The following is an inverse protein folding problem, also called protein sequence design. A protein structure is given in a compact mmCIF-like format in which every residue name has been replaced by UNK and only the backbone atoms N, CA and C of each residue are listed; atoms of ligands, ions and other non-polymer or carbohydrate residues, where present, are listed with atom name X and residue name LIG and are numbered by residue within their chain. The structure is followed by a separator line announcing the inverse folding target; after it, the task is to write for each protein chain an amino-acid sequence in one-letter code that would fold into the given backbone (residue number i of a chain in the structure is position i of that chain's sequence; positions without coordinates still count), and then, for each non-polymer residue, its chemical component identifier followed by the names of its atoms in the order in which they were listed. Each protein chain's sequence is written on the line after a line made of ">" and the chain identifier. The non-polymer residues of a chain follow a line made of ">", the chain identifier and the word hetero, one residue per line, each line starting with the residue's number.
data_IF_881360359461
#
_entry.id   IF_881360359461
#
_cell.length_a   1.000
_cell.length_b   1.000
_cell.length_c   1.000
_cell.angle_alpha   90.00
_cell.angle_beta   90.00
_cell.angle_gamma   90.00
#
_symmetry.space_group_name_H-M   'P 1'
#
loop_
_entity.id
_entity.type
_entity.pdbx_description
1 polymer ?
#
# COMPACT_ATOMS: atom_id res chain seq x y z
N UNK A 1 1.78 -8.32 -7.37
CA UNK A 1 2.15 -7.84 -8.33
C UNK A 1 0.96 -6.98 -9.08
N UNK A 2 1.27 -5.92 -10.03
CA UNK A 2 0.09 -4.92 -10.33
C UNK A 2 0.44 -4.50 -11.78
N UNK A 3 -0.40 -4.61 -12.85
CA UNK A 3 -0.66 -3.88 -13.80
C UNK A 3 -0.41 -2.38 -13.53
N UNK A 4 0.61 -1.68 -14.47
CA UNK A 4 0.79 -0.28 -14.60
C UNK A 4 0.15 0.64 -15.32
N UNK A 5 -0.45 1.83 -15.23
CA UNK A 5 -0.52 2.76 -16.41
C UNK A 5 0.06 3.65 -15.81
N UNK A 6 1.24 4.35 -16.56
CA UNK A 6 1.79 5.70 -16.23
C UNK A 6 1.49 6.94 -17.23
N UNK A 7 1.26 7.96 -16.41
CA UNK A 7 0.63 9.34 -17.21
C UNK A 7 1.90 10.56 -17.14
N UNK A 8 2.47 10.11 -18.04
CA UNK A 8 4.25 10.95 -18.30
C UNK A 8 4.11 11.63 -19.49
N UNK A 9 2.85 12.81 -19.52
CA UNK A 9 2.51 13.88 -20.40
C UNK A 9 3.34 15.05 -20.32
N UNK A 10 3.53 15.00 -19.30
CA UNK A 10 4.75 16.36 -18.86
C UNK A 10 3.27 17.88 -18.63
N UNK A 11 2.26 17.46 -17.83
CA UNK A 11 1.32 18.25 -17.64
C UNK A 11 1.48 18.10 -16.21
N UNK A 12 1.42 19.14 -15.48
CA UNK A 12 1.55 18.97 -13.80
C UNK A 12 0.15 18.42 -13.22
N UNK A 13 0.09 17.38 -12.55
CA UNK A 13 -1.01 16.63 -11.51
C UNK A 13 -2.13 16.19 -12.54
N UNK A 14 -2.61 15.96 -13.53
CA UNK A 14 -3.83 15.94 -14.07
C UNK A 14 -4.61 14.34 -13.63
N UNK A 15 -4.49 14.24 -12.33
CA UNK A 15 -5.25 12.79 -12.40
C UNK A 15 -5.92 11.75 -12.72
N UNK A 16 -6.84 12.44 -13.77
CA UNK A 16 -8.36 12.30 -14.24
C UNK A 16 -8.15 12.21 -15.94
N UNK A 17 -6.81 12.43 -16.52
CA UNK A 17 -6.57 12.26 -17.94
C UNK A 17 -6.40 11.34 -17.84
N UNK A 18 -7.22 10.10 -18.72
CA UNK A 18 -6.73 8.76 -19.10
C UNK A 18 -6.43 8.82 -20.53
N UNK A 19 -5.90 9.57 -21.45
CA UNK A 19 -5.69 10.10 -22.69
C UNK A 19 -3.98 9.14 -22.84
N UNK A 20 -3.35 9.30 -22.48
CA UNK A 20 -2.10 9.19 -22.61
C UNK A 20 -1.60 8.27 -21.30
N UNK A 21 -1.97 7.31 -21.13
CA UNK A 21 -1.72 6.50 -20.40
C UNK A 21 -0.91 5.28 -21.05
N UNK A 22 0.58 5.50 -20.59
CA UNK A 22 1.21 4.28 -21.13
C UNK A 22 0.94 2.70 -20.22
N UNK A 23 0.81 1.92 -20.73
CA UNK A 23 0.24 0.14 -20.38
C UNK A 23 0.91 -0.68 -20.84
N UNK A 24 1.02 -1.98 -20.03
CA UNK A 24 1.06 -3.36 -20.54
C UNK A 24 0.38 -4.16 -20.41
N UNK A 25 0.40 -5.01 -21.39
CA UNK A 25 -0.62 -6.52 -21.46
C UNK A 25 -0.27 -7.27 -20.21
N UNK A 26 0.78 -6.94 -19.70
CA UNK A 26 1.56 -7.96 -18.55
C UNK A 26 2.27 -7.08 -17.23
N UNK A 27 1.64 -7.82 -16.18
CA UNK A 27 1.79 -7.19 -15.16
C UNK A 27 3.77 -6.37 -14.59
N UNK A 28 3.90 -5.32 -14.89
CA UNK A 28 5.04 -4.88 -14.44
C UNK A 28 5.81 -4.19 -13.27
N UNK A 29 5.04 -4.40 -12.18
CA UNK A 29 5.26 -4.04 -11.22
C UNK A 29 5.52 -4.87 -9.69
N UNK A 30 6.55 -5.42 -9.20
CA UNK A 30 6.14 -5.94 -7.94
C UNK A 30 6.46 -5.55 -6.62
N UNK A 31 5.56 -5.09 -5.87
CA UNK A 31 5.23 -4.86 -4.25
C UNK A 31 5.25 -5.97 -3.38
N UNK A 32 6.16 -5.28 -2.63
CA UNK A 32 6.33 -6.25 -1.42
C UNK A 32 6.57 -5.27 -0.05
N UNK A 33 5.78 -5.68 0.79
CA UNK A 33 4.91 -4.85 1.63
C UNK A 33 5.60 -5.51 3.11
N UNK A 34 5.79 -4.88 4.13
CA UNK A 34 5.65 -5.81 5.15
C UNK A 34 5.38 -4.57 6.54
N UNK A 35 4.29 -5.76 7.59
CA UNK A 35 3.54 -4.66 7.93
C UNK A 35 4.71 -5.05 9.52
N UNK A 36 4.18 -3.38 10.03
CA UNK A 36 4.95 -3.51 11.41
C UNK A 36 4.12 -3.21 12.70
N UNK A 37 3.25 -2.28 12.19
CA UNK A 37 2.32 -2.04 13.68
C UNK A 37 1.38 -1.08 13.96
N UNK A 38 0.16 -1.58 14.16
CA UNK A 38 -0.69 -0.26 13.96
C UNK A 38 -1.47 0.27 12.79
N UNK A 39 -1.32 -0.27 11.45
CA UNK A 39 -1.74 0.06 10.59
C UNK A 39 -0.59 0.27 9.13
N UNK A 40 0.32 0.41 10.11
CA UNK A 40 1.79 0.94 9.35
C UNK A 40 2.29 0.32 8.95
N UNK A 41 2.64 0.27 7.67
CA UNK A 41 3.64 -1.21 7.08
C UNK A 41 4.89 -0.14 5.58
N UNK A 42 5.99 -0.90 5.75
CA UNK A 42 6.78 -1.05 4.77
C UNK A 42 6.98 -1.87 3.41
N UNK A 43 7.14 -0.55 2.66
CA UNK A 43 6.84 -1.17 1.59
C UNK A 43 7.86 -1.19 0.35
N UNK A 44 8.56 -1.61 -0.40
CA UNK A 44 9.11 -1.76 -1.55
C UNK A 44 9.06 -2.22 -2.67
N UNK A 45 8.61 -1.14 -3.60
CA UNK A 45 8.02 -1.53 -5.00
C UNK A 45 9.12 -1.58 -6.09
N UNK A 46 9.11 -2.30 -6.87
CA UNK A 46 9.65 -2.42 -8.10
C UNK A 46 8.76 -2.24 -9.71
N UNK A 47 9.12 -1.33 -10.35
CA UNK A 47 8.56 -1.17 -11.49
C UNK A 47 9.09 -0.96 -13.04
N UNK A 48 8.71 -1.70 -13.80
CA UNK A 48 9.54 -1.34 -14.89
C UNK A 48 8.03 -1.27 -16.28
N UNK A 49 8.35 -0.35 -17.33
CA UNK A 49 7.51 0.65 -17.94
C UNK A 49 8.00 0.45 -19.16
N UNK A 50 7.91 0.75 -20.25
CA UNK A 50 8.03 0.88 -21.71
C UNK A 50 6.93 1.83 -22.50
N UNK A 51 7.51 3.35 -22.99
CA UNK A 51 6.97 4.04 -23.87
C UNK A 51 6.59 3.97 -24.97
N UNK A 52 5.12 4.02 -25.23
CA UNK A 52 4.14 3.85 -26.00
C UNK A 52 4.65 4.85 -27.29
N UNK A 53 4.97 4.92 -28.34
CA UNK A 53 5.55 6.01 -29.18
C UNK A 53 4.39 6.72 -29.67
N UNK A 54 3.40 6.23 -29.99
CA UNK A 54 2.30 6.74 -30.46
C UNK A 54 1.23 7.36 -29.53
N UNK A 55 2.02 8.01 -28.31
CA UNK A 55 1.29 8.23 -26.78
C UNK A 55 2.38 9.35 -26.80
N UNK A 56 1.99 10.60 -26.28
CA UNK A 56 2.69 12.07 -26.01
C UNK A 56 3.32 11.02 -24.39
N UNK A 57 4.37 11.43 -24.48
CA UNK A 57 5.73 11.38 -23.09
C UNK A 57 6.24 13.14 -23.26
N UNK A 58 6.09 13.13 -22.02
CA UNK A 58 6.82 14.72 -21.45
C UNK A 58 6.55 15.55 -22.78
N UNK A 59 5.25 15.74 -23.04
CA UNK A 59 5.00 16.91 -24.39
C UNK A 59 5.25 16.10 -25.93
N UNK A 60 6.13 15.11 -25.95
CA UNK A 60 7.05 14.60 -27.04
C UNK A 60 6.29 13.48 -27.62
N UNK A 61 6.26 13.30 -29.24
CA UNK A 61 5.88 12.00 -29.46
C UNK A 61 6.69 11.39 -29.99
N UNK A 62 6.54 10.19 -30.47
CA UNK A 62 7.80 9.21 -31.06
C UNK A 62 8.99 9.17 -29.96
N UNK A 63 8.43 8.64 -29.00
CA UNK A 63 9.47 8.55 -27.79
C UNK A 63 9.55 6.94 -27.84
N UNK A 64 10.35 6.42 -28.07
CA UNK A 64 10.41 4.82 -27.45
C UNK A 64 11.78 4.85 -26.73
N UNK A 65 11.23 4.34 -25.63
CA UNK A 65 11.92 3.82 -24.48
C UNK A 65 11.65 3.16 -23.05
N UNK A 66 12.53 2.88 -22.19
CA UNK A 66 11.65 2.33 -20.98
C UNK A 66 12.41 2.59 -19.72
N UNK A 67 11.51 2.47 -18.76
CA UNK A 67 11.47 3.06 -17.73
C UNK A 67 11.64 2.04 -16.59
N UNK A 68 12.58 2.03 -15.38
CA UNK A 68 12.54 1.34 -14.08
C UNK A 68 12.77 2.13 -13.19
N UNK A 69 12.12 1.43 -12.05
CA UNK A 69 11.69 2.30 -10.73
C UNK A 69 11.81 1.89 -9.52
N UNK A 70 12.38 2.19 -8.30
CA UNK A 70 12.48 1.41 -7.42
C UNK A 70 12.15 2.70 -6.11
N UNK A 71 10.76 1.95 -5.71
CA UNK A 71 10.76 3.08 -4.69
C UNK A 71 10.29 2.74 -3.26
N UNK A 72 10.81 3.02 -1.93
CA UNK A 72 10.53 2.79 -0.97
C UNK A 72 9.56 3.90 -0.04
N UNK A 73 8.29 3.10 0.40
CA UNK A 73 7.44 3.98 0.76
C UNK A 73 6.84 3.39 2.18
N UNK A 74 6.67 4.68 3.49
CA UNK A 74 6.11 3.84 4.13
C UNK A 74 4.48 3.86 4.27
N UNK A 75 3.80 2.93 4.48
CA UNK A 75 1.77 2.93 4.03
C UNK A 75 1.31 2.87 5.18
N UNK A 76 0.55 3.40 5.70
CA UNK A 76 -0.65 3.88 6.31
C UNK A 76 -2.02 3.50 5.99
N UNK A 77 -2.73 1.84 6.99
CA UNK A 77 -3.75 1.35 6.48
C UNK A 77 -4.97 2.09 7.53
N UNK A 78 -6.08 2.59 7.07
CA UNK A 78 -6.99 3.32 7.17
C UNK A 78 -8.22 1.80 7.62
N UNK A 79 -8.24 0.93 7.81
CA UNK A 79 -9.35 -0.03 8.07
C UNK A 79 -9.58 0.36 9.39
N UNK A 80 -8.80 0.61 10.35
CA UNK A 80 -9.93 0.87 11.55
C UNK A 80 -10.76 2.00 11.34
N UNK A 81 -10.82 3.02 10.13
CA UNK A 81 -11.94 4.20 10.58
C UNK A 81 -13.44 3.45 9.93
N UNK A 82 -12.87 2.34 8.72
CA UNK A 82 -14.32 1.99 7.82
C UNK A 82 -14.51 0.52 8.81
N UNK A 83 -13.84 -0.05 9.81
CA UNK A 83 -14.15 -1.24 10.53
C UNK A 83 -14.76 -2.33 9.65
N UNK A 84 -14.20 -2.02 8.29
CA UNK A 84 -14.20 -3.13 7.18
C UNK A 84 -13.24 -3.94 7.05
N UNK A 85 -13.78 -5.79 7.28
CA UNK A 85 -12.81 -6.30 6.54
C UNK A 85 -12.30 -7.09 5.11
N UNK A 86 -13.58 -6.30 4.68
CA UNK A 86 -13.90 -6.23 3.43
C UNK A 86 -12.80 -5.34 1.71
N UNK A 87 -12.79 -4.02 2.92
CA UNK A 87 -12.24 -2.55 2.00
C UNK A 87 -11.38 -1.91 3.43
N UNK A 88 -9.90 -1.72 3.19
CA UNK A 88 -9.12 -1.23 3.76
C UNK A 88 -8.38 -0.22 2.14
N UNK A 89 -9.01 0.93 2.68
CA UNK A 89 -8.13 2.14 2.03
C UNK A 89 -6.44 2.41 2.94
N UNK A 90 -5.73 3.03 2.42
CA UNK A 90 -5.03 3.57 2.81
C UNK A 90 -3.91 4.71 1.80
N UNK A 91 -3.05 5.17 2.51
CA UNK A 91 -1.79 6.21 2.19
C UNK A 91 -0.57 6.18 1.52
N UNK A 92 0.49 6.39 1.17
CA UNK A 92 1.34 6.11 1.16
C UNK A 92 2.29 6.71 0.76
N UNK A 93 3.74 7.36 1.10
CA UNK A 93 4.47 8.13 0.97
C UNK A 93 6.04 7.56 1.28
N UNK A 94 6.92 8.24 0.77
CA UNK A 94 7.76 7.53 0.57
C UNK A 94 9.18 8.31 -0.57
N UNK A 95 10.36 7.93 -0.77
CA UNK A 95 10.96 8.52 -1.72
C UNK A 95 11.43 6.98 -2.82
N UNK A 96 11.61 7.83 -4.03
CA UNK A 96 11.79 6.24 -5.06
C UNK A 96 12.95 6.90 -5.91
N UNK A 97 13.70 6.53 -6.64
CA UNK A 97 14.33 6.41 -7.99
C UNK A 97 13.94 5.95 -9.42
N UNK A 98 13.88 7.07 -10.46
CA UNK A 98 13.79 6.69 -12.00
C UNK A 98 14.67 6.44 -12.56
N UNK A 99 14.56 5.24 -13.38
CA UNK A 99 15.68 5.29 -14.48
C UNK A 99 15.04 5.29 -15.59
N UNK A 100 15.44 6.37 -16.25
CA UNK A 100 14.91 6.44 -17.77
C UNK A 100 15.49 5.93 -19.10
N UNK A 101 15.96 5.35 -19.73
CA UNK A 101 16.88 5.12 -20.89
C UNK A 101 15.81 5.67 -22.30
N UNK A 102 16.03 6.29 -23.01
CA UNK A 102 15.49 7.28 -23.89
C UNK A 102 16.53 7.35 -24.93
N UNK A 103 16.29 7.25 -26.12
CA UNK A 103 17.18 7.71 -27.32
C UNK A 103 17.10 9.39 -27.97
N UNK A 104 16.36 9.86 -26.99
CA UNK A 104 16.27 11.48 -27.28
C UNK A 104 16.54 12.68 -26.21
N UNK A 105 16.82 13.18 -26.04
CA UNK A 105 17.49 14.40 -25.46
C UNK A 105 16.32 14.56 -24.20
N UNK A 106 15.62 14.00 -23.18
CA UNK A 106 14.82 14.09 -22.14
C UNK A 106 15.65 13.95 -20.93
N UNK A 107 16.16 14.50 -20.26
CA UNK A 107 16.26 14.68 -19.10
C UNK A 107 16.84 13.36 -18.09
N UNK A 108 17.51 13.57 -17.62
CA UNK A 108 18.56 12.63 -17.00
C UNK A 108 18.24 10.85 -16.54
N UNK A 109 19.10 10.29 -17.23
CA UNK A 109 19.03 9.12 -16.93
C UNK A 109 18.78 8.38 -15.96
N UNK A 110 18.73 9.02 -14.47
CA UNK A 110 18.40 9.25 -12.96
C UNK A 110 17.93 10.21 -12.40
N UNK A 111 16.68 10.06 -12.21
CA UNK A 111 15.88 10.73 -10.95
C UNK A 111 15.57 10.42 -9.58
N UNK A 112 15.54 11.01 -8.61
CA UNK A 112 14.88 10.81 -7.22
C UNK A 112 13.82 11.32 -7.72
N UNK A 113 12.76 10.45 -6.55
CA UNK A 113 11.64 11.64 -7.00
C UNK A 113 10.70 10.80 -5.30
N UNK A 114 10.14 11.94 -4.85
CA UNK A 114 8.99 12.12 -3.96
C UNK A 114 8.20 11.39 -3.93
N UNK A 115 7.17 10.09 -3.57
CA UNK A 115 6.45 9.13 -3.27
C UNK A 115 4.91 9.59 -2.82
N UNK A 116 3.93 10.13 -3.14
CA UNK A 116 2.47 10.50 -2.47
C UNK A 116 1.76 9.57 -3.38
N UNK A 117 0.59 8.45 -2.69
CA UNK A 117 0.14 7.71 -3.02
C UNK A 117 -1.11 7.68 -2.39
N UNK A 118 -2.53 7.30 -2.89
CA UNK A 118 -3.72 6.56 -2.14
C UNK A 118 -3.84 5.23 -2.93
N UNK A 119 -4.34 4.25 -2.17
CA UNK A 119 -5.04 3.24 -2.23
C UNK A 119 -6.27 2.05 -1.84
N UNK A 120 -6.50 1.45 -2.52
CA UNK A 120 -7.40 0.72 -1.63
C UNK A 120 -7.50 -0.67 -1.58
N UNK A 121 -7.12 -1.58 -1.21
CA UNK A 121 -7.30 -3.01 -1.03
C UNK A 121 -8.86 -3.42 -0.99
N UNK A 122 -9.07 -4.31 -1.73
CA UNK A 122 -10.46 -5.28 -1.66
C UNK A 122 -10.33 -6.58 -1.35
N UNK A 123 -10.48 -7.17 -0.37
CA UNK A 123 -10.25 -8.44 0.35
C UNK A 123 -10.91 -9.81 0.24
N UNK A 124 -10.85 -10.27 -1.47
CA UNK A 124 -11.98 -11.39 -1.56
C UNK A 124 -11.78 -12.60 -0.57
N UNK A 125 -10.49 -12.68 -0.13
CA UNK A 125 -10.73 -13.87 0.98
C UNK A 125 -9.68 -13.21 2.28
N UNK A 126 -9.48 -14.04 3.14
CA UNK A 126 -8.17 -13.23 3.48
C UNK A 126 -6.84 -13.01 3.38
N UNK A 127 -7.02 -14.03 2.48
CA UNK A 127 -5.43 -13.73 2.10
C UNK A 127 -5.19 -13.17 0.71
N UNK A 128 -6.42 -13.28 -0.25
CA UNK A 128 -6.26 -12.33 -1.10
C UNK A 128 -7.22 -11.54 -1.92
N UNK A 129 -6.34 -10.17 -2.59
CA UNK A 129 -7.33 -9.47 -2.67
C UNK A 129 -7.06 -8.45 -4.03
N UNK A 130 -7.46 -7.28 -4.31
CA UNK A 130 -7.70 -6.77 -5.62
C UNK A 130 -7.09 -5.21 -4.86
N UNK A 131 -5.93 -4.47 -5.32
CA UNK A 131 -5.17 -3.58 -5.32
C UNK A 131 -5.61 -2.52 -6.39
N UNK A 132 -6.12 -1.04 -5.64
CA UNK A 132 -6.37 -0.33 -6.77
C UNK A 132 -5.55 0.84 -6.21
N UNK A 133 -4.69 1.56 -7.08
CA UNK A 133 -3.78 2.94 -6.14
C UNK A 133 -3.16 3.69 -7.46
N UNK A 134 -3.28 5.01 -6.81
CA UNK A 134 -2.55 6.12 -7.66
C UNK A 134 -1.65 6.68 -7.03
N UNK A 135 -0.30 6.79 -7.64
CA UNK A 135 0.55 7.45 -6.95
C UNK A 135 1.28 8.70 -7.60
N UNK A 136 0.91 9.46 -6.85
CA UNK A 136 2.41 10.97 -7.49
C UNK A 136 3.90 10.94 -7.40
N UNK A 137 4.40 10.69 -8.66
CA UNK A 137 5.84 10.97 -8.18
C UNK A 137 6.46 12.18 -8.60
N UNK A 138 7.20 13.21 -7.72
CA UNK A 138 7.50 14.45 -7.75
C UNK A 138 8.87 14.48 -7.76
N UNK A 139 9.50 14.54 -8.59
CA UNK A 139 10.99 14.62 -9.25
C UNK A 139 11.81 15.75 -8.24
N UNK A 140 12.30 15.12 -7.31
CA UNK A 140 13.28 16.13 -6.72
C UNK A 140 14.96 16.43 -7.25
N UNK A 141 14.53 16.50 -8.06
CA UNK A 141 16.23 17.41 -8.97
C UNK A 141 15.58 18.19 -9.64
N UNK A 142 14.19 18.85 -9.99
CA UNK A 142 13.70 19.78 -11.08
C UNK A 142 12.58 19.71 -10.57
N UNK A 143 12.56 20.44 -9.19
CA UNK A 143 10.98 20.53 -8.69
C UNK A 143 9.87 21.40 -10.15
N UNK A 144 8.80 20.32 -10.34
CA UNK A 144 7.66 21.06 -11.26
C UNK A 144 8.25 20.68 -12.76
N UNK A 145 9.16 20.35 -12.89
CA UNK A 145 9.45 20.21 -14.25
C UNK A 145 9.59 18.56 -14.68
N UNK A 146 9.70 18.34 -15.90
CA UNK A 146 9.66 17.02 -16.79
C UNK A 146 9.79 16.02 -16.08
N UNK A 147 10.38 15.40 -14.46
CA UNK A 147 10.18 15.01 -14.10
C UNK A 147 8.69 13.99 -13.23
N UNK A 148 8.01 15.07 -13.14
CA UNK A 148 6.72 14.66 -12.57
C UNK A 148 5.85 13.80 -13.50
N UNK A 149 5.60 12.81 -12.84
CA UNK A 149 4.24 11.46 -13.64
C UNK A 149 3.64 11.26 -12.63
N UNK A 150 1.83 10.85 -12.61
CA UNK A 150 1.45 9.94 -12.02
C UNK A 150 0.94 8.20 -12.52
N UNK A 151 1.10 7.72 -12.05
CA UNK A 151 1.29 5.87 -11.76
C UNK A 151 -0.12 5.40 -11.14
N UNK A 152 -0.91 4.81 -11.58
CA UNK A 152 -2.15 4.00 -11.96
C UNK A 152 -1.78 2.88 -11.56
N UNK A 153 -2.36 1.96 -10.96
CA UNK A 153 -2.09 0.33 -10.59
C UNK A 153 -3.21 -0.30 -10.09
N UNK A 154 -3.47 -1.39 -10.86
CA UNK A 154 -4.61 -2.00 -10.77
C UNK A 154 -3.57 -3.48 -10.86
N UNK A 155 -4.02 -4.22 -9.42
CA UNK A 155 -2.95 -5.61 -9.22
C UNK A 155 -3.53 -6.33 -8.05
N UNK A 156 -3.25 -7.73 -7.98
CA UNK A 156 -3.45 -8.55 -6.81
C UNK A 156 -2.52 -8.27 -5.84
N UNK A 157 -2.96 -8.36 -4.59
CA UNK A 157 -2.38 -8.72 -3.60
C UNK A 157 -2.58 -9.81 -2.82
N UNK A 158 -1.53 -10.44 -2.14
CA UNK A 158 -1.39 -11.79 -1.45
C UNK A 158 -0.93 -11.32 -0.16
N UNK A 159 -1.48 -12.19 0.88
CA UNK A 159 -0.91 -11.62 2.09
C UNK A 159 -0.44 -13.00 2.79
N UNK A 160 0.99 -13.47 3.15
CA UNK A 160 1.11 -14.31 3.51
C UNK A 160 1.06 -14.73 4.99
N UNK A 161 0.94 -13.75 5.53
CA UNK A 161 0.70 -13.65 7.60
C UNK A 161 -0.57 -13.30 7.92
N UNK A 162 -1.27 -14.38 8.20
CA UNK A 162 -2.77 -13.67 8.87
C UNK A 162 -2.18 -12.72 9.85
N UNK A 163 -2.71 -11.44 9.80
CA UNK A 163 -2.59 -10.46 11.16
C UNK A 163 -2.72 -11.14 12.36
N UNK A 164 -2.03 -11.77 12.80
CA UNK A 164 -2.46 -12.21 14.52
C UNK A 164 -3.79 -11.20 14.84
N UNK A 165 -4.89 -12.07 15.17
CA UNK A 165 -6.21 -11.46 15.87
C UNK A 165 -5.44 -10.26 16.74
N UNK A 166 -6.00 -9.07 16.45
CA UNK A 166 -6.11 -7.89 17.40
C UNK A 166 -6.02 -8.45 18.37
N UNK A 167 -5.41 -7.70 19.78
CA UNK A 167 -5.24 -7.87 21.04
C UNK A 167 -6.95 -8.32 21.59
N UNK A 168 -7.83 -8.23 20.81
CA UNK A 168 -8.86 -8.88 21.30
C UNK A 168 -8.60 -10.72 21.70
N UNK A 169 -7.36 -11.40 22.00
CA UNK A 169 -7.33 -12.59 22.24
C UNK A 169 -7.79 -12.11 23.82
N UNK A 170 -9.15 -12.39 24.10
CA UNK A 170 -9.76 -12.50 25.17
C UNK A 170 -8.93 -13.72 26.18
N UNK A 171 -8.51 -12.72 26.85
CA UNK A 171 -7.59 -13.13 28.37
C UNK A 171 -8.66 -13.77 29.04
N UNK A 172 -8.10 -15.17 28.43
CA UNK A 172 -9.01 -16.46 29.57
C UNK A 172 -8.22 -16.07 30.68
N UNK A 173 -6.87 -16.20 31.15
CA UNK A 173 -6.59 -16.37 32.46
C UNK A 173 -7.48 -14.99 33.45
N UNK A 174 -7.55 -13.91 32.73
CA UNK A 174 -8.52 -13.03 33.92
C UNK A 174 -10.16 -13.57 34.09
N UNK A 175 -10.22 -14.33 33.70
CA UNK A 175 -12.07 -15.01 33.84
C UNK A 175 -11.68 -16.29 34.61
N UNK A 176 -10.53 -17.14 34.67
CA UNK A 176 -10.15 -18.04 35.38
C UNK A 176 -10.08 -17.79 36.84
N UNK A 177 -9.37 -16.25 36.96
CA UNK A 177 -9.28 -15.96 38.38
C UNK A 177 -10.52 -15.29 38.60
N UNK A 178 -10.92 -14.67 38.08
CA UNK A 178 -12.50 -14.42 38.68
C UNK A 178 -13.72 -15.62 39.26
N UNK A 179 -13.85 -16.60 38.51
CA UNK A 179 -14.30 -18.13 39.16
C UNK A 179 -13.75 -18.44 40.14
N UNK A 180 -12.70 -18.57 40.46
CA UNK A 180 -11.70 -18.92 41.73
C UNK A 180 -12.50 -18.01 43.20
N UNK A 181 -12.02 -16.83 43.13
CA UNK A 181 -12.72 -15.78 44.29
C UNK A 181 -14.22 -15.99 44.39
N UNK A 182 -14.88 -16.35 43.42
CA UNK A 182 -16.34 -16.57 43.59
C UNK A 182 -16.80 -17.58 44.80
N UNK A 183 -15.55 -19.01 44.45
CA UNK A 183 -15.57 -20.33 44.97
C UNK A 183 -15.77 -20.13 46.24
N UNK A 184 -14.55 -19.27 46.61
CA UNK A 184 -13.88 -19.16 47.96
C UNK A 184 -15.08 -18.20 49.08
N UNK A 185 -15.94 -17.50 48.78
CA UNK A 185 -16.77 -16.55 49.24
C UNK A 185 -17.98 -17.63 50.00
N UNK A 186 -18.30 -19.04 49.53
CA UNK A 186 -19.32 -19.69 49.65
C UNK A 186 -18.87 -20.94 50.88
N UNK A 187 -17.70 -20.90 51.14
CA UNK A 187 -17.27 -22.63 51.72
C UNK A 187 -17.16 -22.01 53.31
N UNK A 188 -18.07 -20.95 53.85
CA UNK A 188 -17.67 -20.44 55.41
C UNK A 188 -19.10 -19.92 55.67
N UNK A 189 -19.79 -20.47 56.61
CA UNK A 189 -20.61 -20.88 57.67
C UNK A 189 -21.20 -21.77 57.84
N UNK A 190 -20.73 -22.99 58.44
CA UNK A 190 -21.57 -23.82 59.20
C UNK A 190 -21.05 -23.57 60.73
N UNK A 191 -21.97 -22.50 61.41
CA UNK A 191 -21.91 -22.25 62.77
C UNK A 191 -22.56 -23.55 63.58
N UNK A 192 -21.81 -24.32 64.43
CA UNK A 192 -22.79 -25.86 65.04
C UNK A 192 -23.58 -24.99 66.05
N UNK A 193 -24.45 -25.54 66.35
CA UNK A 193 -26.28 -25.40 67.59
C UNK A 193 -25.32 -26.07 68.53
N UNK A 194 -25.16 -25.59 69.78
CA UNK A 194 -24.96 -26.24 70.46
C UNK A 194 -26.21 -26.40 71.51
N UNK A 195 -26.59 -27.80 71.75
CA UNK A 195 -27.69 -27.80 72.93
C UNK A 195 -27.25 -27.92 74.16
N UNK A 196 -28.01 -27.48 75.06
CA UNK A 196 -27.86 -27.73 76.78
C UNK A 196 -29.69 -27.99 76.67
#
# INVERSE_FOLDING_TARGET
>A
TSWILTDDDGESFNPFLFENLHGHLFPTQLIIDKYIYNGWSAECALTYSKYNPEKITNGSTDISGSMFSMDFNGKYSLYKLLNSGVIDPYVTSGLGVSLRNNNDTMARALSPTFNFGLGLNFWITKQIGLQLRSTAKIGLTDFFKSSDYMQHNIGLVFRFEQLEKSDNSFNKSKYKVSKKRKKIKYGGKKKGRKDT
#
